data_IF_446559971868
#
_entry.id   IF_446559971868
#
_cell.length_a   1.000
_cell.length_b   1.000
_cell.length_c   1.000
_cell.angle_alpha   90.00
_cell.angle_beta   90.00
_cell.angle_gamma   90.00
#
_symmetry.space_group_name_H-M   'P 1'
#
loop_
_entity.id
_entity.type
_entity.pdbx_description
1 polymer ?
#
# COMPACT_ATOMS: atom_id res chain seq x y z
N UNK A 1 19.71 3.04 -19.92
CA UNK A 1 18.35 2.07 -20.02
C UNK A 1 17.77 1.51 -18.78
N UNK A 2 16.81 1.68 -18.29
CA UNK A 2 15.90 1.05 -17.13
C UNK A 2 16.07 -0.35 -17.14
N UNK A 3 16.44 -0.12 -16.19
CA UNK A 3 16.33 -2.28 -15.60
C UNK A 3 15.47 -2.62 -15.19
N UNK A 4 15.27 -3.76 -15.22
CA UNK A 4 14.01 -4.14 -14.29
C UNK A 4 14.05 -4.25 -12.80
N UNK A 5 15.37 -3.72 -11.91
CA UNK A 5 15.01 -2.91 -11.09
C UNK A 5 14.36 -2.19 -10.47
N UNK A 6 14.42 -0.99 -11.67
CA UNK A 6 14.12 -0.01 -11.17
C UNK A 6 12.36 0.01 -11.97
N UNK A 7 11.93 -0.88 -12.84
CA UNK A 7 10.41 -1.01 -13.07
C UNK A 7 9.90 -1.56 -11.90
N UNK A 8 10.32 -2.33 -10.96
CA UNK A 8 10.14 -2.83 -9.78
C UNK A 8 10.00 -2.22 -8.56
N UNK A 9 10.74 -0.83 -8.89
CA UNK A 9 11.04 -0.06 -7.68
C UNK A 9 9.55 1.43 -8.12
N UNK A 10 9.37 1.38 -9.27
CA UNK A 10 8.22 1.96 -9.75
C UNK A 10 6.91 1.97 -9.48
N UNK A 11 6.97 0.05 -9.58
CA UNK A 11 5.57 -0.54 -9.21
C UNK A 11 5.29 -0.36 -7.73
N UNK A 12 6.23 -0.51 -6.68
CA UNK A 12 6.05 -0.59 -5.51
C UNK A 12 5.68 1.54 -5.33
N UNK A 13 6.62 1.76 -5.87
CA UNK A 13 6.47 3.26 -5.08
C UNK A 13 4.60 4.27 -5.89
N UNK A 14 4.37 3.52 -7.15
CA UNK A 14 3.13 3.94 -7.73
C UNK A 14 1.69 2.86 -7.29
N UNK A 15 1.92 1.85 -7.02
CA UNK A 15 0.92 0.71 -5.58
C UNK A 15 1.13 1.73 -4.18
N UNK A 16 1.75 1.81 -3.54
CA UNK A 16 1.96 3.09 -2.69
C UNK A 16 1.02 4.04 -2.39
N UNK A 17 1.33 4.97 -3.89
CA UNK A 17 0.46 6.30 -3.99
C UNK A 17 -1.06 6.12 -3.98
N UNK A 18 -1.40 4.94 -4.91
CA UNK A 18 -2.89 4.58 -5.24
C UNK A 18 -3.50 4.28 -3.69
N UNK A 19 -2.38 2.85 -2.85
CA UNK A 19 -2.93 3.11 -1.49
C UNK A 19 -3.35 4.55 -0.68
N UNK A 20 -2.57 5.02 -0.49
CA UNK A 20 -2.66 6.11 0.05
C UNK A 20 -3.73 7.43 -0.28
N UNK A 21 -4.05 6.85 -1.48
CA UNK A 21 -5.36 8.05 -2.26
C UNK A 21 -6.70 7.64 -1.86
N UNK A 22 -6.64 5.83 -1.79
CA UNK A 22 -7.43 4.79 -1.65
C UNK A 22 -7.79 5.21 0.12
N UNK A 23 -6.73 5.41 1.03
CA UNK A 23 -6.89 5.64 2.74
C UNK A 23 -7.51 6.83 3.15
N UNK A 24 -7.09 8.00 2.14
CA UNK A 24 -7.63 9.34 1.88
C UNK A 24 -8.88 9.62 1.93
N UNK A 25 -9.18 8.96 0.67
CA UNK A 25 -10.53 9.11 0.37
C UNK A 25 -11.85 8.56 1.17
N UNK A 26 -11.44 7.50 2.12
CA UNK A 26 -12.13 6.72 3.06
C UNK A 26 -12.24 7.64 4.18
N UNK A 27 -10.91 8.65 4.88
CA UNK A 27 -11.00 8.98 5.57
C UNK A 27 -11.45 10.35 5.60
N UNK A 28 -11.86 10.91 4.14
CA UNK A 28 -12.75 11.76 4.01
C UNK A 28 -14.26 11.62 4.08
N UNK A 29 -14.59 10.82 3.82
CA UNK A 29 -15.63 10.32 4.51
C UNK A 29 -16.21 9.66 5.76
N UNK A 30 -15.16 10.37 6.77
CA UNK A 30 -15.66 10.45 7.92
C UNK A 30 -16.26 11.26 8.67
N UNK A 31 -17.78 11.15 9.44
CA UNK A 31 -18.89 12.23 9.58
C UNK A 31 -19.66 12.70 8.38
N UNK A 32 -19.41 12.21 6.89
CA UNK A 32 -20.46 12.70 5.99
C UNK A 32 -21.51 11.11 5.53
N UNK A 33 -20.88 9.81 6.25
CA UNK A 33 -21.47 8.82 6.55
C UNK A 33 -21.92 8.22 7.58
N UNK A 34 -22.99 7.38 7.97
CA UNK A 34 -23.21 7.09 9.39
C UNK A 34 -21.57 6.34 10.00
N UNK A 35 -21.14 6.44 10.69
CA UNK A 35 -19.94 6.04 11.42
C UNK A 35 -19.53 3.91 11.71
N UNK A 36 -21.01 3.62 11.67
CA UNK A 36 -20.72 1.90 11.47
C UNK A 36 -20.15 1.44 10.10
N UNK A 37 -20.95 2.09 9.21
CA UNK A 37 -20.93 2.83 7.67
C UNK A 37 -19.50 2.87 7.26
N UNK A 38 -19.15 3.77 8.10
CA UNK A 38 -17.38 4.56 7.87
C UNK A 38 -16.55 3.35 7.96
N UNK A 39 -16.51 2.57 9.32
CA UNK A 39 -15.83 1.27 10.04
C UNK A 39 -16.01 0.35 9.11
N UNK A 40 -17.12 -0.34 8.74
CA UNK A 40 -17.30 -1.15 7.45
C UNK A 40 -16.34 -0.85 6.08
N UNK A 41 -16.57 0.09 5.84
CA UNK A 41 -15.80 0.41 4.44
C UNK A 41 -14.21 1.04 5.03
N UNK A 42 -13.82 1.54 5.84
CA UNK A 42 -12.00 0.93 6.51
C UNK A 42 -12.04 -0.21 6.48
N UNK A 43 -12.71 -0.88 7.16
CA UNK A 43 -11.83 -2.70 7.14
C UNK A 43 -11.95 -3.01 5.94
N UNK A 44 -12.99 -2.66 5.30
CA UNK A 44 -12.92 -3.21 3.26
C UNK A 44 -11.68 -2.95 2.34
N UNK A 45 -11.86 -1.36 2.78
CA UNK A 45 -10.89 -0.73 2.11
C UNK A 45 -9.07 -1.24 2.44
N UNK A 46 -9.22 -1.09 3.48
CA UNK A 46 -7.75 -1.95 4.70
C UNK A 46 -7.54 -3.74 4.11
N UNK A 47 -8.30 -4.21 4.51
CA UNK A 47 -8.15 -5.71 3.77
C UNK A 47 -7.34 -5.14 2.01
N UNK A 48 -8.28 -4.55 1.10
CA UNK A 48 -8.31 -4.24 -0.28
C UNK A 48 -6.53 -4.11 -0.39
N UNK A 49 -6.06 -3.11 0.38
CA UNK A 49 -4.96 -2.39 0.22
C UNK A 49 -4.38 -3.66 0.61
N UNK A 50 -4.00 -4.15 1.59
CA UNK A 50 -3.39 -4.69 2.00
C UNK A 50 -2.80 -6.57 1.12
N UNK A 51 -4.07 -6.77 0.43
CA UNK A 51 -3.96 -7.88 -0.55
C UNK A 51 -3.24 -7.68 -1.62
N UNK A 52 -3.54 -6.49 -2.40
CA UNK A 52 -3.34 -5.50 -3.76
C UNK A 52 -1.67 -5.53 -3.11
N UNK A 53 -0.92 -4.93 -2.29
CA UNK A 53 0.27 -4.62 -1.81
C UNK A 53 0.99 -6.11 -1.28
N UNK A 54 0.94 -7.34 -0.80
CA UNK A 54 1.48 -8.51 -0.51
C UNK A 54 1.84 -8.93 -1.95
N UNK A 55 0.16 -9.22 -2.98
CA UNK A 55 0.34 -9.64 -4.13
C UNK A 55 1.77 -9.01 -5.00
N UNK A 56 2.18 -7.63 -4.71
CA UNK A 56 2.96 -7.36 -5.78
C UNK A 56 4.12 -7.30 -5.08
N UNK A 57 4.44 -7.24 -4.03
CA UNK A 57 5.99 -7.51 -3.26
C UNK A 57 6.38 -8.86 -3.31
N UNK A 58 5.34 -9.95 -3.40
CA UNK A 58 5.64 -11.14 -3.45
C UNK A 58 5.91 -11.33 -5.24
N UNK A 59 5.32 -11.21 -6.12
CA UNK A 59 5.88 -11.19 -7.79
C UNK A 59 7.28 -10.89 -7.62
N UNK A 60 6.95 -9.31 -7.13
CA UNK A 60 8.94 -9.28 -7.11
C UNK A 60 9.38 -9.32 -6.63
N UNK A 61 9.55 -10.34 -5.39
CA UNK A 61 10.32 -11.20 -4.65
C UNK A 61 10.51 -12.24 -5.52
N UNK A 62 10.05 -13.13 -6.02
CA UNK A 62 10.04 -13.85 -7.09
C UNK A 62 10.81 -13.91 -8.28
N UNK A 63 10.58 -12.75 -8.67
CA UNK A 63 11.29 -12.50 -10.13
C UNK A 63 12.40 -11.62 -9.97
N UNK A 64 12.83 -10.80 -8.93
CA UNK A 64 13.93 -9.64 -8.48
C UNK A 64 14.38 -10.43 -6.74
N UNK A 65 15.01 -11.56 -6.53
CA UNK A 65 15.58 -12.11 -5.03
C UNK A 65 16.40 -11.33 -4.44
N UNK A 66 17.29 -10.35 -5.66
CA UNK A 66 18.22 -8.93 -4.83
C UNK A 66 17.81 -8.14 -4.28
N UNK A 67 15.92 -7.95 -4.19
CA UNK A 67 15.44 -6.53 -4.24
C UNK A 67 14.73 -6.52 -2.67
N UNK A 68 15.58 -6.17 -1.36
CA UNK A 68 14.48 -6.36 -0.54
C UNK A 68 13.62 -5.26 0.12
N UNK A 69 12.22 -6.13 -0.46
CA UNK A 69 11.34 -5.12 0.22
C UNK A 69 10.69 -5.20 0.96
N UNK A 70 9.92 -4.09 2.02
CA UNK A 70 9.40 -4.40 3.25
C UNK A 70 7.78 -4.73 3.10
N UNK A 71 7.66 -5.40 4.16
CA UNK A 71 5.74 -5.65 4.01
C UNK A 71 5.11 -4.48 4.40
N UNK A 72 4.02 -4.27 3.90
CA UNK A 72 3.38 -2.91 4.10
C UNK A 72 3.41 -2.50 5.31
N UNK A 73 2.82 -3.52 6.52
CA UNK A 73 3.08 -2.80 7.73
C UNK A 73 4.28 -2.42 8.30
N UNK A 74 5.73 -3.02 7.92
CA UNK A 74 7.02 -2.99 8.29
C UNK A 74 7.21 -1.07 7.51
N UNK A 75 6.77 -1.14 6.02
CA UNK A 75 6.83 -0.03 5.81
C UNK A 75 6.02 1.24 6.23
N UNK A 76 4.80 0.74 6.75
CA UNK A 76 4.07 1.64 7.34
C UNK A 76 4.66 2.74 8.03
N UNK A 77 5.24 1.23 9.28
CA UNK A 77 5.74 1.49 10.54
C UNK A 77 7.85 2.63 10.41
N UNK A 78 8.21 2.21 9.07
CA UNK A 78 9.83 2.57 8.94
C UNK A 78 9.41 4.59 8.92
N UNK A 79 8.01 4.34 7.75
CA UNK A 79 7.91 6.35 7.57
C UNK A 79 7.49 6.43 9.09
N UNK A 80 6.96 5.97 10.35
CA UNK A 80 6.88 6.95 11.45
C UNK A 80 8.30 7.32 12.20
N UNK A 81 9.26 7.15 11.61
CA UNK A 81 10.66 7.23 12.21
C UNK A 81 11.21 8.26 11.44
N UNK A 82 10.71 8.24 10.10
CA UNK A 82 11.61 9.89 9.60
C UNK A 82 10.76 10.90 10.19
N UNK A 83 10.92 11.72 11.16
CA UNK A 83 10.11 12.86 11.27
C UNK A 83 11.28 13.64 12.11
#
# INVERSE_FOLDING_TARGET
>A
MITDKDIAKNLVERYMSITNDMYDDVNNLQGKIPDEEHKELRKAIGNIIVDIFDNVINRISEEHKDIILCDINDCIKNKKVEK
#
